data_IF_978618647051
#
_entry.id   IF_978618647051
#
_cell.length_a   1.000
_cell.length_b   1.000
_cell.length_c   1.000
_cell.angle_alpha   90.00
_cell.angle_beta   90.00
_cell.angle_gamma   90.00
#
_symmetry.space_group_name_H-M   'P 1'
#
loop_
_entity.id
_entity.type
_entity.pdbx_description
1 polymer ?
#
# COMPACT_ATOMS: atom_id res chain seq x y z
N UNK A 1 4.57 13.57 -25.67
CA UNK A 1 3.56 14.09 -24.41
C UNK A 1 2.23 14.54 -25.22
N UNK A 2 1.21 14.26 -25.62
CA UNK A 2 0.48 14.72 -26.06
C UNK A 2 -0.50 15.56 -25.14
N UNK A 3 -0.06 17.17 -25.38
CA UNK A 3 -0.72 18.10 -24.43
C UNK A 3 -1.99 18.85 -25.36
N UNK A 4 -3.35 18.82 -24.45
CA UNK A 4 -4.26 19.62 -25.20
C UNK A 4 -3.78 21.04 -25.39
N UNK A 5 -4.78 21.55 -26.51
CA UNK A 5 -4.69 22.70 -27.09
C UNK A 5 -4.66 23.62 -25.84
N UNK A 6 -5.90 23.65 -25.43
CA UNK A 6 -6.34 24.33 -23.82
C UNK A 6 -5.21 24.46 -22.89
N UNK A 7 -4.28 23.70 -22.66
CA UNK A 7 -2.91 24.10 -21.68
C UNK A 7 -1.50 23.87 -22.26
N UNK A 8 -1.63 24.48 -23.56
CA UNK A 8 -0.02 24.32 -24.50
C UNK A 8 0.30 26.24 -23.67
N UNK A 9 -0.42 27.18 -23.37
CA UNK A 9 0.03 28.25 -22.59
C UNK A 9 0.52 28.29 -21.54
N UNK A 10 -0.22 27.11 -20.78
CA UNK A 10 0.43 26.74 -18.93
C UNK A 10 1.77 26.03 -18.91
N UNK A 11 2.01 24.97 -20.06
CA UNK A 11 2.69 24.11 -20.45
C UNK A 11 4.22 24.98 -20.80
N UNK A 12 4.07 25.78 -21.73
CA UNK A 12 4.80 27.03 -21.83
C UNK A 12 5.52 27.50 -21.17
N UNK A 13 4.99 27.86 -19.99
CA UNK A 13 5.13 28.79 -18.58
C UNK A 13 5.72 27.62 -17.67
N UNK A 14 5.58 26.64 -17.09
CA UNK A 14 6.09 25.64 -16.68
C UNK A 14 7.27 25.21 -17.27
N UNK A 15 7.08 25.25 -18.98
CA UNK A 15 8.44 25.00 -19.11
C UNK A 15 10.13 25.76 -18.73
N UNK A 16 9.30 27.04 -18.80
CA UNK A 16 9.83 28.68 -18.28
C UNK A 16 10.57 28.26 -16.99
N UNK A 17 10.48 27.60 -16.13
CA UNK A 17 10.58 27.81 -14.89
C UNK A 17 11.54 26.62 -14.42
N UNK A 18 11.65 25.20 -15.23
CA UNK A 18 12.59 24.60 -15.15
C UNK A 18 13.65 24.56 -15.35
N UNK A 19 14.86 24.18 -14.74
CA UNK A 19 16.31 24.33 -15.00
C UNK A 19 16.83 22.85 -14.51
N UNK A 20 17.86 22.76 -15.47
CA UNK A 20 18.49 21.42 -15.11
C UNK A 20 20.08 21.84 -14.93
N UNK A 21 20.78 20.89 -13.76
CA UNK A 21 22.11 20.51 -13.70
C UNK A 21 22.19 19.59 -13.61
N UNK A 22 23.76 19.26 -14.22
CA UNK A 22 24.37 18.04 -14.57
C UNK A 22 25.14 18.03 -13.22
N UNK A 23 25.66 16.44 -12.74
CA UNK A 23 26.51 16.63 -11.58
C UNK A 23 26.57 15.05 -10.89
N UNK A 24 27.56 14.47 -10.48
CA UNK A 24 27.30 13.26 -9.13
C UNK A 24 26.70 13.53 -8.42
N UNK A 25 26.25 12.52 -7.61
CA UNK A 25 25.65 12.14 -6.58
C UNK A 25 26.45 12.23 -5.12
N UNK A 26 27.61 12.06 -5.20
CA UNK A 26 29.11 11.80 -4.39
C UNK A 26 29.71 12.52 -4.22
N UNK A 27 29.52 13.81 -4.94
CA UNK A 27 30.87 14.90 -5.44
C UNK A 27 30.23 16.52 -4.37
N UNK A 28 30.71 16.86 -3.42
CA UNK A 28 30.04 18.04 -3.27
C UNK A 28 30.39 19.49 -3.53
N UNK A 29 30.87 19.29 -4.78
CA UNK A 29 31.56 20.31 -5.36
C UNK A 29 30.25 20.55 -6.53
N UNK A 30 29.89 19.34 -7.05
CA UNK A 30 28.58 19.08 -7.82
C UNK A 30 27.40 19.91 -6.79
N UNK A 31 27.03 19.44 -6.00
CA UNK A 31 26.02 20.02 -4.60
C UNK A 31 26.09 21.57 -4.48
N UNK A 32 27.40 22.16 -4.57
CA UNK A 32 27.46 23.44 -4.49
C UNK A 32 27.37 24.57 -5.99
N UNK A 33 27.33 23.99 -6.55
CA UNK A 33 26.79 24.01 -8.03
C UNK A 33 25.56 24.12 -8.14
N UNK A 34 24.64 23.24 -7.81
CA UNK A 34 23.35 23.07 -7.40
C UNK A 34 22.85 23.95 -6.28
N UNK A 35 23.56 24.58 -5.52
CA UNK A 35 22.99 25.21 -4.53
C UNK A 35 23.25 26.70 -4.94
N UNK A 36 24.33 26.88 -6.19
CA UNK A 36 24.39 28.04 -6.10
C UNK A 36 23.16 28.75 -7.78
N UNK A 37 23.10 27.54 -8.33
CA UNK A 37 21.51 27.63 -9.50
C UNK A 37 20.29 27.62 -8.44
N UNK A 38 20.25 27.33 -7.53
CA UNK A 38 18.99 27.67 -6.78
C UNK A 38 18.77 28.98 -5.83
N UNK A 39 20.20 29.64 -5.69
CA UNK A 39 20.26 30.70 -5.06
C UNK A 39 19.95 31.78 -5.88
N UNK A 40 20.68 31.27 -7.31
CA UNK A 40 19.84 32.37 -8.38
C UNK A 40 18.78 32.40 -8.68
N UNK A 41 18.15 31.31 -8.90
CA UNK A 41 15.84 31.05 -8.82
C UNK A 41 15.74 31.90 -7.77
N UNK A 42 15.79 31.63 -6.74
CA UNK A 42 15.66 32.07 -5.46
C UNK A 42 15.43 33.90 -5.00
N UNK A 43 16.55 34.27 -5.77
CA UNK A 43 16.70 35.53 -6.20
C UNK A 43 16.97 36.89 -4.41
N UNK A 44 16.03 37.48 -4.62
CA UNK A 44 16.01 38.29 -2.94
C UNK A 44 14.75 37.36 -2.23
N UNK A 45 13.96 35.98 -2.36
CA UNK A 45 12.97 35.61 -1.78
C UNK A 45 13.49 34.38 -0.94
N UNK A 46 12.49 34.37 0.13
CA UNK A 46 12.54 33.28 0.54
C UNK A 46 12.54 31.91 -0.20
N UNK A 47 13.51 31.51 -0.05
CA UNK A 47 13.35 30.26 -0.49
C UNK A 47 13.47 28.75 0.29
N UNK A 48 12.06 28.29 0.18
CA UNK A 48 11.67 26.92 0.57
C UNK A 48 12.52 25.97 -0.54
N UNK A 49 12.93 24.84 0.17
CA UNK A 49 13.30 23.61 -0.89
C UNK A 49 13.12 22.34 -0.65
N UNK A 50 12.51 21.54 -1.46
CA UNK A 50 12.11 20.34 -1.70
C UNK A 50 12.53 19.57 -2.28
N UNK A 51 13.80 18.43 -2.01
CA UNK A 51 14.74 17.68 -2.45
C UNK A 51 13.73 16.50 -2.49
N UNK A 52 13.22 15.95 -4.23
CA UNK A 52 12.60 14.97 -4.00
C UNK A 52 13.69 13.97 -4.40
N UNK A 53 13.96 12.96 -3.87
CA UNK A 53 14.95 11.70 -4.31
C UNK A 53 14.77 10.62 -5.29
N UNK A 54 14.23 10.91 -6.32
CA UNK A 54 14.23 10.06 -7.70
C UNK A 54 15.10 9.02 -7.96
N UNK A 55 15.60 8.56 -6.96
CA UNK A 55 17.10 7.68 -6.81
C UNK A 55 17.09 6.65 -6.75
N UNK A 56 18.32 5.60 -7.39
CA UNK A 56 18.37 4.47 -6.64
C UNK A 56 19.00 4.78 -5.13
N UNK A 57 18.37 3.57 -4.07
CA UNK A 57 18.42 3.18 -2.87
C UNK A 57 20.06 3.53 -2.34
N UNK A 58 20.86 3.34 -3.26
CA UNK A 58 21.99 3.14 -2.89
C UNK A 58 22.93 4.22 -2.99
N UNK A 59 22.41 5.39 -3.72
CA UNK A 59 22.91 6.36 -3.16
C UNK A 59 22.13 7.93 -2.25
N UNK A 60 20.88 7.07 -1.56
CA UNK A 60 20.47 7.92 -0.74
C UNK A 60 21.54 8.63 0.54
N UNK A 61 22.34 8.21 1.47
CA UNK A 61 22.79 7.98 1.92
C UNK A 61 23.85 9.84 1.42
N UNK A 62 24.68 9.53 0.43
CA UNK A 62 25.16 10.03 -0.27
C UNK A 62 25.33 11.72 -0.44
N UNK A 63 23.77 11.33 -0.92
CA UNK A 63 22.49 12.88 -1.67
C UNK A 63 22.31 13.21 -0.38
N UNK A 64 21.92 12.50 0.23
CA UNK A 64 21.30 13.72 1.72
C UNK A 64 22.39 13.85 2.99
N UNK A 65 23.80 13.65 2.98
CA UNK A 65 24.83 14.15 3.44
C UNK A 65 24.86 15.23 2.30
N UNK A 66 25.25 15.90 1.09
CA UNK A 66 25.46 16.22 0.51
C UNK A 66 24.70 17.37 0.02
N UNK A 67 23.33 17.71 0.24
CA UNK A 67 22.27 17.85 0.52
C UNK A 67 22.09 19.29 1.95
N UNK A 68 22.26 18.32 3.04
CA UNK A 68 22.56 18.57 4.28
C UNK A 68 23.89 19.72 4.59
N UNK A 69 24.67 19.49 3.71
CA UNK A 69 25.85 20.16 3.71
C UNK A 69 26.19 21.98 2.70
N UNK A 70 25.65 21.35 1.87
CA UNK A 70 25.80 22.29 0.78
C UNK A 70 24.43 23.04 0.06
N UNK A 71 23.30 22.53 0.71
CA UNK A 71 22.11 22.97 -0.22
C UNK A 71 20.83 23.52 0.27
N UNK A 72 20.64 23.21 2.37
CA UNK A 72 20.38 23.50 2.54
C UNK A 72 19.65 25.24 2.58
N UNK A 73 18.20 25.28 2.55
CA UNK A 73 17.78 26.27 2.89
C UNK A 73 18.06 27.80 4.29
N UNK A 74 18.95 28.82 4.05
CA UNK A 74 18.99 29.43 5.02
C UNK A 74 17.59 30.23 5.85
N UNK A 75 16.76 30.67 5.13
CA UNK A 75 15.47 30.87 5.37
C UNK A 75 14.66 30.60 5.57
N UNK A 76 14.16 29.86 4.53
CA UNK A 76 13.12 29.09 4.24
C UNK A 76 13.27 27.51 5.06
N UNK A 77 11.83 26.84 4.73
CA UNK A 77 12.56 25.11 5.16
C UNK A 77 13.23 24.42 4.15
N UNK A 78 13.41 23.86 4.31
CA UNK A 78 13.98 22.56 3.48
C UNK A 78 13.31 21.12 4.29
N UNK A 79 12.65 20.16 2.91
CA UNK A 79 12.27 19.15 3.35
C UNK A 79 12.68 18.11 2.01
N UNK A 80 12.82 16.89 2.77
CA UNK A 80 13.73 15.64 1.23
C UNK A 80 12.40 14.65 1.44
N UNK A 81 11.92 14.20 0.21
CA UNK A 81 10.94 13.38 -0.35
C UNK A 81 12.13 11.89 -0.71
N UNK A 82 11.91 10.70 -0.15
CA UNK A 82 12.28 9.36 -0.19
C UNK A 82 11.09 8.50 -0.62
N UNK A 83 11.62 7.79 -1.86
CA UNK A 83 11.01 6.76 -2.11
C UNK A 83 11.74 5.25 -1.64
N UNK A 84 10.36 4.13 -1.78
CA UNK A 84 11.08 3.25 -1.00
C UNK A 84 11.79 2.26 -2.47
N UNK A 85 12.97 1.21 -2.03
CA UNK A 85 13.14 0.98 -1.13
C UNK A 85 13.71 1.15 0.10
N UNK A 86 13.34 1.24 1.50
CA UNK A 86 13.98 2.04 2.71
C UNK A 86 14.46 0.98 3.58
N UNK A 87 15.66 0.38 3.04
CA UNK A 87 16.08 -0.99 3.77
C UNK A 87 15.53 -2.04 2.86
N UNK A 88 16.01 -3.68 3.66
CA UNK A 88 15.41 -4.71 2.71
C UNK A 88 15.09 -6.00 3.92
N UNK A 89 15.24 -5.15 5.65
CA UNK A 89 15.31 -5.86 6.60
C UNK A 89 15.29 -4.55 7.66
N UNK A 90 15.07 -5.10 9.27
CA UNK A 90 15.53 -4.32 10.16
C UNK A 90 16.45 -3.38 10.42
N UNK A 91 17.28 -4.07 10.18
CA UNK A 91 18.79 -3.66 10.37
C UNK A 91 19.48 -2.26 9.08
N UNK A 92 19.22 -2.86 7.89
CA UNK A 92 19.47 -1.92 6.69
C UNK A 92 18.61 -0.79 6.81
N UNK A 93 17.18 -0.87 7.14
CA UNK A 93 16.56 0.19 7.99
C UNK A 93 16.79 1.06 8.75
N UNK A 94 17.27 0.16 9.88
CA UNK A 94 17.45 1.49 10.60
C UNK A 94 19.03 1.79 10.39
N UNK A 95 19.75 1.38 10.04
CA UNK A 95 21.06 1.93 9.01
C UNK A 95 20.65 3.33 8.62
N UNK A 96 19.79 3.27 7.42
CA UNK A 96 19.19 4.26 6.62
C UNK A 96 18.52 5.49 7.87
N UNK A 97 17.72 4.72 8.19
CA UNK A 97 17.05 6.05 9.29
C UNK A 97 17.71 6.66 10.24
N UNK A 98 18.85 5.73 10.58
CA UNK A 98 20.02 6.86 11.50
C UNK A 98 20.84 7.84 10.81
N UNK A 99 20.92 7.50 9.24
CA UNK A 99 21.83 8.32 8.98
C UNK A 99 20.98 9.46 8.78
N UNK A 100 19.72 9.22 8.20
CA UNK A 100 18.68 10.79 7.83
C UNK A 100 18.59 11.45 8.83
N UNK A 101 18.28 10.73 10.12
CA UNK A 101 18.03 11.49 11.83
C UNK A 101 19.36 12.19 11.98
N UNK A 102 20.50 11.66 11.71
CA UNK A 102 21.49 12.45 12.11
C UNK A 102 21.98 13.77 10.91
N UNK A 103 21.01 13.67 10.05
CA UNK A 103 20.74 14.92 9.33
C UNK A 103 19.67 16.01 9.01
N UNK A 104 18.74 15.47 9.50
CA UNK A 104 17.34 16.27 9.40
C UNK A 104 16.62 15.54 10.26
N UNK A 105 15.75 16.65 10.90
CA UNK A 105 14.97 16.80 12.04
C UNK A 105 13.57 15.74 11.27
N UNK A 106 12.68 14.79 11.61
CA UNK A 106 11.42 13.82 10.91
C UNK A 106 10.68 14.80 10.94
N UNK A 107 10.30 16.03 11.31
CA UNK A 107 9.48 16.80 10.46
C UNK A 107 10.26 17.25 8.78
N UNK A 108 11.34 17.07 8.71
CA UNK A 108 11.69 17.23 6.95
C UNK A 108 11.71 16.22 6.35
N UNK A 109 11.48 14.90 6.76
CA UNK A 109 11.45 13.88 6.20
C UNK A 109 10.22 13.72 5.77
N UNK A 110 10.14 13.12 4.26
CA UNK A 110 8.85 12.47 3.36
C UNK A 110 9.05 11.29 3.00
N UNK A 111 8.64 10.35 3.63
CA UNK A 111 9.02 8.56 3.01
C UNK A 111 7.71 8.71 2.48
N UNK A 112 8.06 8.15 1.36
CA UNK A 112 6.78 8.11 0.43
C UNK A 112 6.09 6.76 0.54
N UNK A 113 4.99 6.45 0.88
CA UNK A 113 4.24 5.16 0.54
C UNK A 113 2.82 6.00 -0.56
N UNK A 114 3.04 5.64 -1.47
CA UNK A 114 1.97 6.16 -2.55
C UNK A 114 0.43 5.54 -2.33
N UNK A 115 0.34 4.98 -2.13
CA UNK A 115 -0.86 4.07 -1.24
C UNK A 115 -1.81 5.18 -0.30
N UNK A 116 -0.83 5.64 0.56
CA UNK A 116 -1.48 6.57 1.68
C UNK A 116 -2.19 7.81 0.55
N UNK A 117 -1.36 8.22 -0.78
CA UNK A 117 -1.97 9.55 -1.02
C UNK A 117 -3.37 8.91 -1.91
N UNK A 118 -3.78 7.58 -1.86
CA UNK A 118 -4.85 7.46 -2.63
C UNK A 118 -5.97 7.52 -1.62
N UNK A 119 -7.17 7.87 -2.71
CA UNK A 119 -8.42 8.66 -2.12
C UNK A 119 -9.33 7.69 -1.10
N UNK A 120 -9.61 6.29 -1.45
CA UNK A 120 -10.31 5.17 -1.34
C UNK A 120 -9.06 4.81 0.87
N UNK A 121 -8.06 5.10 0.53
CA UNK A 121 -7.16 4.84 1.68
C UNK A 121 -7.05 5.88 2.74
N UNK A 122 -7.12 7.32 1.94
CA UNK A 122 -7.93 8.57 3.35
C UNK A 122 -9.08 8.00 3.69
N UNK A 123 -10.15 7.76 2.58
CA UNK A 123 -11.22 7.54 3.12
C UNK A 123 -12.10 6.48 3.97
N UNK A 124 -10.64 5.83 4.91
CA UNK A 124 -11.02 5.27 5.44
C UNK A 124 -11.26 5.72 7.01
N UNK A 125 -10.59 6.45 6.99
CA UNK A 125 -10.55 7.12 8.51
C UNK A 125 -11.97 8.15 8.60
N UNK A 126 -12.34 8.80 7.04
CA UNK A 126 -13.68 9.21 7.33
C UNK A 126 -14.74 8.33 7.48
N UNK A 127 -14.68 6.77 7.09
CA UNK A 127 -15.70 5.76 7.04
C UNK A 127 -15.77 5.50 8.44
N UNK A 128 -14.78 5.31 9.24
CA UNK A 128 -14.52 4.74 10.60
C UNK A 128 -15.01 5.52 11.70
N UNK A 129 -14.64 6.96 11.43
CA UNK A 129 -14.69 7.83 12.68
C UNK A 129 -15.84 9.28 12.79
N UNK A 130 -16.13 8.84 11.42
CA UNK A 130 -16.98 10.50 11.17
C UNK A 130 -18.57 9.71 11.14
N UNK A 131 -18.93 8.29 11.07
CA UNK A 131 -20.45 7.47 11.05
C UNK A 131 -20.21 6.48 12.41
N UNK A 132 -21.68 6.89 12.55
CA UNK A 132 -21.84 6.01 13.99
C UNK A 132 -22.64 4.93 13.75
N UNK A 133 -22.68 4.09 11.83
CA UNK A 133 -23.24 2.95 11.52
C UNK A 133 -22.23 2.24 12.03
N UNK A 134 -20.95 2.37 11.79
CA UNK A 134 -19.55 1.68 11.78
C UNK A 134 -18.97 1.16 12.99
N UNK A 135 -18.75 2.79 13.98
CA UNK A 135 -18.18 2.87 14.95
C UNK A 135 -18.59 1.14 15.97
N UNK A 136 -19.49 1.45 16.41
CA UNK A 136 -20.14 0.05 17.50
C UNK A 136 -19.75 -1.23 16.76
N UNK A 137 -19.88 -1.85 15.66
CA UNK A 137 -19.52 -2.92 15.29
C UNK A 137 -17.87 -2.86 14.57
N UNK A 138 -17.23 -1.92 14.53
CA UNK A 138 -15.55 -2.02 14.13
C UNK A 138 -15.02 -2.69 15.46
N UNK A 139 -15.10 -3.88 16.10
CA UNK A 139 -14.81 -4.60 16.83
C UNK A 139 -14.56 -5.99 16.50
N UNK A 140 -13.76 -7.03 17.39
CA UNK A 140 -14.01 -8.35 17.91
C UNK A 140 -15.09 -8.93 17.84
N UNK A 141 -16.38 -8.12 18.34
CA UNK A 141 -17.32 -8.99 18.60
C UNK A 141 -18.37 -9.22 17.40
N UNK A 142 -17.98 -7.99 16.71
CA UNK A 142 -18.77 -8.18 15.12
C UNK A 142 -17.79 -8.62 13.71
N UNK A 143 -16.64 -8.14 13.94
CA UNK A 143 -15.88 -8.82 12.70
C UNK A 143 -15.53 -9.92 12.89
N UNK A 144 -15.79 -10.74 11.69
CA UNK A 144 -15.16 -12.24 11.98
C UNK A 144 -13.09 -12.47 10.94
N UNK A 145 -13.52 -11.36 10.53
CA UNK A 145 -12.02 -11.47 9.53
C UNK A 145 -11.93 -9.98 8.90
N UNK A 146 -10.38 -9.62 8.95
CA UNK A 146 -10.60 -8.50 7.44
C UNK A 146 -9.73 -8.80 6.64
N UNK A 147 -9.60 -8.67 5.08
CA UNK A 147 -8.48 -9.16 4.06
C UNK A 147 -8.16 -7.86 3.43
N UNK A 148 -7.11 -7.86 3.56
CA UNK A 148 -6.37 -6.44 2.48
C UNK A 148 -5.74 -7.34 1.34
N UNK A 149 -6.34 -6.86 0.08
CA UNK A 149 -5.62 -7.68 -1.28
C UNK A 149 -4.96 -6.66 -2.14
N UNK A 150 -4.07 -6.70 -3.01
CA UNK A 150 -3.11 -6.31 -4.15
C UNK A 150 -3.13 -7.43 -4.99
N UNK A 151 -3.78 -7.08 -6.32
CA UNK A 151 -3.74 -7.62 -7.46
C UNK A 151 -2.96 -6.99 -8.29
N UNK A 152 -2.16 -8.16 -9.33
CA UNK A 152 -2.11 -7.23 -10.90
C UNK A 152 -2.13 -8.22 -11.96
N UNK A 153 -2.77 -7.90 -12.86
CA UNK A 153 -2.97 -8.99 -13.84
C UNK A 153 -1.79 -9.28 -14.90
N UNK A 154 -0.29 -8.60 -14.47
CA UNK A 154 0.77 -8.47 -15.53
C UNK A 154 1.89 -9.46 -14.52
N UNK A 155 2.51 -10.04 -14.87
CA UNK A 155 4.02 -10.27 -14.58
C UNK A 155 4.99 -9.28 -14.06
N UNK A 156 6.11 -9.89 -14.10
CA UNK A 156 7.47 -8.75 -13.59
C UNK A 156 7.75 -7.99 -15.00
N UNK A 157 7.37 -8.19 -16.60
CA UNK A 157 7.27 -7.28 -17.42
C UNK A 157 8.65 -7.43 -17.49
N UNK A 158 9.66 -7.96 -17.72
CA UNK A 158 10.82 -8.03 -18.04
C UNK A 158 11.93 -7.15 -16.95
N UNK A 159 11.36 -6.88 -15.68
CA UNK A 159 12.03 -6.55 -14.58
C UNK A 159 12.38 -7.94 -13.53
N UNK A 160 12.26 -8.71 -14.03
CA UNK A 160 12.06 -9.60 -13.02
C UNK A 160 13.42 -9.92 -12.35
N UNK A 161 14.66 -9.55 -12.55
CA UNK A 161 16.03 -9.35 -11.86
C UNK A 161 16.19 -8.34 -10.54
N UNK A 162 15.22 -7.38 -10.97
CA UNK A 162 15.52 -6.32 -9.86
C UNK A 162 14.38 -7.26 -8.99
N UNK A 163 13.29 -7.37 -9.50
CA UNK A 163 12.06 -8.28 -8.65
C UNK A 163 12.81 -9.20 -7.61
N UNK A 164 13.25 -10.01 -8.57
CA UNK A 164 14.24 -11.00 -7.57
C UNK A 164 14.68 -10.71 -6.58
N UNK A 165 15.64 -10.05 -6.12
CA UNK A 165 16.39 -9.45 -4.94
C UNK A 165 15.27 -8.92 -3.87
N UNK A 166 14.09 -8.80 -4.13
CA UNK A 166 13.00 -8.27 -2.97
C UNK A 166 11.85 -9.70 -2.94
N UNK A 167 11.46 -9.84 -3.91
CA UNK A 167 10.10 -10.24 -3.86
C UNK A 167 9.14 -9.53 -3.37
N UNK A 168 7.80 -10.38 -3.23
CA UNK A 168 6.13 -9.81 -2.81
C UNK A 168 6.10 -9.08 -1.63
N UNK A 169 6.69 -9.70 -0.61
CA UNK A 169 6.13 -9.39 0.94
C UNK A 169 7.02 -7.81 0.91
N UNK A 170 8.44 -7.71 0.36
CA UNK A 170 9.23 -6.37 0.64
C UNK A 170 8.52 -5.54 -0.57
N UNK A 171 7.85 -5.78 -1.54
CA UNK A 171 7.08 -5.01 -2.30
C UNK A 171 6.52 -4.10 -2.41
N UNK A 172 5.83 -5.23 -1.67
CA UNK A 172 3.92 -4.65 -1.56
C UNK A 172 3.41 -4.86 0.34
N UNK A 173 3.78 -6.28 0.89
CA UNK A 173 3.38 -6.30 1.58
C UNK A 173 3.75 -5.77 2.95
N UNK A 174 4.78 -5.30 3.27
CA UNK A 174 5.45 -4.95 4.35
C UNK A 174 5.08 -2.99 4.26
N UNK A 175 5.06 -2.70 2.99
CA UNK A 175 4.43 -1.20 3.32
C UNK A 175 2.87 -1.13 2.74
N UNK A 176 2.53 -1.07 1.80
CA UNK A 176 1.43 -1.06 1.03
C UNK A 176 0.23 -1.23 2.30
N UNK A 177 0.18 -2.86 1.97
CA UNK A 177 -1.17 -3.64 2.77
C UNK A 177 -1.07 -2.96 4.21
N UNK A 178 0.34 -3.09 4.60
CA UNK A 178 0.46 -2.98 6.44
C UNK A 178 -0.01 -1.50 6.80
N UNK A 179 0.09 -0.67 5.53
CA UNK A 179 -0.21 1.03 5.84
C UNK A 179 -1.82 0.85 5.89
N UNK A 180 -2.13 0.13 4.96
CA UNK A 180 -3.85 0.24 5.13
C UNK A 180 -4.02 -0.93 6.49
N UNK A 181 -3.55 -1.53 6.73
CA UNK A 181 -3.68 -2.07 8.20
C UNK A 181 -3.94 -1.44 8.99
N UNK A 182 -2.97 -0.59 9.00
CA UNK A 182 -2.83 0.25 10.25
C UNK A 182 -3.84 1.56 10.32
N UNK A 183 -4.20 1.66 9.33
CA UNK A 183 -5.45 2.62 9.08
C UNK A 183 -6.58 1.80 9.35
N UNK A 184 -7.02 0.53 8.92
CA UNK A 184 -8.29 -0.45 9.43
C UNK A 184 -8.38 -0.75 10.99
N UNK A 185 -7.08 -0.71 11.30
CA UNK A 185 -7.05 -1.01 13.17
C UNK A 185 -6.80 -0.26 14.15
N UNK A 186 -6.06 0.79 13.63
CA UNK A 186 -5.90 1.88 14.49
C UNK A 186 -6.95 2.52 15.28
N UNK A 187 -6.50 2.82 16.41
CA UNK A 187 -7.82 3.61 17.40
C UNK A 187 -8.39 4.54 16.85
N UNK A 188 -9.33 5.52 17.23
CA UNK A 188 -9.71 7.02 17.07
C UNK A 188 -8.67 7.51 17.72
N UNK A 189 -7.86 8.72 17.05
CA UNK A 189 -6.84 9.55 17.10
C UNK A 189 -7.91 10.61 17.75
N UNK A 190 -6.92 11.06 18.63
CA UNK A 190 -7.21 12.63 19.47
C UNK A 190 -7.61 13.72 18.70
N UNK A 191 -6.77 13.96 17.68
CA UNK A 191 -7.55 14.90 16.27
C UNK A 191 -7.19 14.19 15.13
N UNK A 192 -7.30 15.14 13.85
CA UNK A 192 -6.51 14.97 12.54
C UNK A 192 -5.20 15.67 12.52
N UNK A 193 -4.48 15.82 13.75
CA UNK A 193 -3.19 16.29 13.33
C UNK A 193 -2.26 15.29 12.87
N UNK A 194 -1.38 15.36 12.03
CA UNK A 194 -0.20 14.42 11.49
C UNK A 194 0.17 13.35 12.57
N UNK A 195 0.59 13.98 13.93
CA UNK A 195 1.49 12.94 15.30
C UNK A 195 0.00 12.69 15.54
N UNK A 196 -1.08 12.42 15.85
CA UNK A 196 -2.06 11.87 16.44
C UNK A 196 -2.54 10.77 16.34
N UNK A 197 -2.56 11.10 14.37
CA UNK A 197 -2.56 9.76 13.31
C UNK A 197 -1.68 9.02 13.30
N UNK A 198 -0.26 9.60 13.26
CA UNK A 198 0.89 8.41 13.34
C UNK A 198 0.85 7.69 14.46
N UNK A 199 0.38 8.25 15.66
CA UNK A 199 0.65 7.60 17.35
C UNK A 199 -0.57 6.68 16.86
N UNK A 200 -1.17 6.44 16.75
CA UNK A 200 -2.44 5.48 16.61
C UNK A 200 -1.77 4.26 15.69
N UNK A 201 -1.40 5.01 14.45
CA UNK A 201 -0.95 3.84 13.60
C UNK A 201 0.01 2.74 14.02
N UNK A 202 1.03 3.65 14.69
CA UNK A 202 2.34 2.83 15.79
C UNK A 202 1.87 2.15 16.36
N UNK A 203 1.28 2.81 17.82
CA UNK A 203 0.41 1.72 18.48
C UNK A 203 -0.09 0.61 18.23
N UNK A 204 -0.74 0.11 16.61
CA UNK A 204 -1.50 -0.85 16.15
C UNK A 204 -0.63 -1.75 16.01
N UNK A 205 0.46 -1.34 15.03
CA UNK A 205 1.71 -2.22 14.43
C UNK A 205 2.52 -2.76 15.72
N UNK A 206 2.86 -1.63 16.93
CA UNK A 206 3.75 -2.79 17.85
C UNK A 206 2.57 -3.98 18.63
N UNK A 207 1.18 -3.78 18.51
CA UNK A 207 0.81 -4.85 19.12
C UNK A 207 0.44 -6.31 18.41
N UNK A 208 1.00 -5.95 16.78
CA UNK A 208 0.95 -7.48 16.20
C UNK A 208 2.56 -7.91 16.10
N UNK A 209 2.38 -9.38 16.37
CA UNK A 209 3.52 -10.06 16.57
C UNK A 209 4.23 -10.46 15.24
N UNK A 210 5.76 -10.29 15.05
CA UNK A 210 6.40 -11.05 13.89
C UNK A 210 5.84 -12.14 13.16
N UNK A 211 5.38 -12.25 12.00
CA UNK A 211 4.34 -13.03 11.26
C UNK A 211 5.35 -14.18 10.79
N UNK A 212 4.98 -15.46 11.22
CA UNK A 212 5.29 -16.74 10.80
C UNK A 212 5.10 -17.65 9.90
N UNK A 213 6.21 -18.65 9.07
CA UNK A 213 5.98 -19.59 8.18
C UNK A 213 4.71 -20.51 7.73
N UNK A 214 4.39 -20.89 9.42
CA UNK A 214 3.21 -21.54 9.81
C UNK A 214 1.73 -20.54 9.03
N UNK A 215 2.01 -19.35 9.00
CA UNK A 215 0.80 -18.42 8.70
C UNK A 215 0.91 -17.86 7.06
N UNK A 216 1.50 -17.87 6.41
CA UNK A 216 2.61 -17.71 5.33
C UNK A 216 1.85 -18.80 4.26
N UNK A 217 1.33 -18.49 2.75
CA UNK A 217 1.79 -19.63 1.84
C UNK A 217 1.80 -18.42 0.69
N UNK A 218 3.06 -18.92 0.04
CA UNK A 218 4.39 -18.30 -1.14
C UNK A 218 4.00 -19.11 -2.30
N UNK A 219 3.71 -18.42 -3.31
CA UNK A 219 3.43 -18.79 -4.68
C UNK A 219 4.17 -18.21 -5.68
N UNK A 220 4.50 -18.84 -6.96
CA UNK A 220 5.43 -18.71 -8.21
C UNK A 220 4.37 -18.59 -9.21
N UNK A 221 4.64 -17.73 -10.16
CA UNK A 221 3.17 -17.65 -11.36
C UNK A 221 4.20 -18.71 -12.36
N UNK A 222 3.56 -19.74 -13.20
CA UNK A 222 3.79 -20.31 -14.05
C UNK A 222 2.99 -20.06 -15.03
N UNK A 223 3.38 -20.09 -16.60
CA UNK A 223 2.83 -19.78 -17.84
C UNK A 223 1.63 -20.57 -17.52
N UNK A 224 0.73 -19.89 -18.48
CA UNK A 224 -0.32 -20.30 -18.64
C UNK A 224 -1.01 -21.34 -19.72
N UNK A 225 -1.38 -22.66 -20.03
CA UNK A 225 -1.25 -23.21 -21.06
C UNK A 225 -2.07 -22.70 -22.17
N UNK A 226 -1.99 -22.35 -23.38
CA UNK A 226 -2.90 -21.81 -24.20
C UNK A 226 -2.85 -20.27 -24.05
N UNK A 227 -2.11 -20.12 -23.56
CA UNK A 227 -2.18 -18.51 -23.14
C UNK A 227 -1.01 -17.88 -24.28
N UNK A 228 -1.10 -16.51 -24.58
CA UNK A 228 -0.49 -16.21 -25.57
C UNK A 228 0.30 -14.34 -24.84
N UNK A 229 1.45 -14.49 -26.06
CA UNK A 229 2.23 -13.22 -25.42
C UNK A 229 2.25 -13.47 -23.97
N UNK A 230 2.88 -12.37 -23.03
CA UNK A 230 3.35 -12.54 -21.59
C UNK A 230 2.40 -13.08 -20.63
N UNK A 231 1.04 -13.54 -21.21
CA UNK A 231 0.02 -14.81 -20.25
C UNK A 231 1.18 -16.50 -20.75
N UNK A 232 1.36 -16.62 -21.59
CA UNK A 232 2.27 -18.07 -21.54
C UNK A 232 3.54 -18.17 -20.97
N UNK A 233 3.77 -17.32 -20.23
CA UNK A 233 5.48 -16.71 -19.45
C UNK A 233 5.07 -17.32 -18.38
N UNK A 234 5.84 -17.82 -17.65
CA UNK A 234 6.05 -18.15 -16.06
C UNK A 234 7.09 -16.86 -15.58
N UNK A 235 7.48 -16.95 -14.13
CA UNK A 235 8.15 -16.28 -13.86
C UNK A 235 9.64 -16.76 -13.75
N UNK A 236 10.02 -17.73 -13.91
CA UNK A 236 11.24 -18.37 -14.57
C UNK A 236 11.74 -18.29 -15.74
N UNK A 237 10.98 -17.86 -17.06
CA UNK A 237 10.70 -17.70 -18.56
C UNK A 237 11.75 -16.19 -18.40
N UNK A 238 11.77 -15.46 -17.98
CA UNK A 238 11.94 -14.16 -17.69
C UNK A 238 13.76 -14.43 -17.58
N UNK A 239 14.38 -13.65 -18.63
CA UNK A 239 15.51 -14.19 -19.34
C UNK A 239 16.43 -12.90 -17.99
N UNK A 240 16.18 -12.36 -16.80
CA UNK A 240 16.38 -11.48 -16.15
C UNK A 240 16.60 -12.23 -15.08
N UNK A 241 15.28 -13.44 -14.39
CA UNK A 241 15.77 -14.22 -13.55
C UNK A 241 16.69 -15.43 -12.90
N UNK A 242 17.30 -15.66 -12.51
CA UNK A 242 18.00 -16.92 -12.26
C UNK A 242 17.13 -18.05 -12.38
N UNK A 243 17.31 -18.79 -13.30
CA UNK A 243 16.65 -20.74 -13.30
C UNK A 243 15.84 -20.95 -12.37
N UNK A 244 16.95 -20.98 -11.35
CA UNK A 244 16.51 -21.86 -10.03
C UNK A 244 15.87 -20.65 -8.96
N UNK A 245 15.33 -19.71 -9.34
CA UNK A 245 14.77 -18.49 -8.24
C UNK A 245 13.75 -19.27 -7.31
N UNK A 246 13.75 -19.06 -5.96
CA UNK A 246 12.16 -19.19 -5.35
C UNK A 246 11.70 -18.45 -5.03
N UNK A 247 11.76 -17.08 -5.51
CA UNK A 247 11.05 -15.81 -5.16
C UNK A 247 9.91 -15.68 -5.49
N UNK A 248 8.70 -15.59 -4.42
CA UNK A 248 7.62 -15.24 -4.16
C UNK A 248 7.41 -14.28 -4.98
N UNK A 249 6.02 -14.66 -6.33
CA UNK A 249 5.71 -13.43 -6.78
C UNK A 249 3.99 -13.34 -6.05
N UNK A 250 3.97 -14.38 -5.44
CA UNK A 250 2.34 -13.96 -4.60
C UNK A 250 2.87 -14.79 -2.69
N UNK A 251 1.72 -14.09 -2.50
CA UNK A 251 2.13 -14.12 -0.46
C UNK A 251 0.66 -13.99 -0.26
N UNK A 252 -0.07 -14.83 0.98
CA UNK A 252 -0.98 -14.51 1.58
C UNK A 252 -0.27 -14.74 2.89
N UNK A 253 -0.71 -13.69 3.61
CA UNK A 253 0.07 -14.11 5.21
C UNK A 253 -0.96 -13.38 5.96
N UNK A 254 -1.62 -14.50 7.31
CA UNK A 254 -2.19 -14.09 8.46
C UNK A 254 -1.39 -13.35 9.39
N UNK A 255 -2.45 -12.15 9.69
CA UNK A 255 -1.68 -11.47 10.68
C UNK A 255 -2.35 -11.61 11.84
N UNK A 256 -2.55 -11.26 13.29
CA UNK A 256 -2.96 -10.91 14.59
C UNK A 256 -2.33 -9.20 15.22
N UNK A 257 -3.76 -8.92 15.87
CA UNK A 257 -3.02 -7.76 16.75
C UNK A 257 -3.68 -7.92 17.63
N UNK A 258 -2.62 -8.18 18.83
CA UNK A 258 -2.83 -8.40 20.14
C UNK A 258 -3.41 -7.36 20.72
N UNK A 259 -4.86 -6.56 20.83
CA UNK A 259 -5.44 -5.38 21.22
C UNK A 259 -6.15 -5.93 21.94
N UNK A 260 -7.26 -5.45 22.84
CA UNK A 260 -8.40 -5.17 22.90
C UNK A 260 -9.49 -5.15 21.86
N UNK A 261 -9.92 -4.62 20.89
CA UNK A 261 -10.54 -4.43 19.65
C UNK A 261 -10.46 -5.41 18.86
N UNK A 262 -8.78 -6.14 18.75
CA UNK A 262 -9.04 -7.13 17.52
C UNK A 262 -8.32 -8.69 18.08
N UNK A 263 -8.23 -8.80 19.74
CA UNK A 263 -8.10 -10.35 19.33
C UNK A 263 -8.58 -11.14 19.02
N UNK A 264 -7.80 -11.98 18.29
CA UNK A 264 -8.57 -13.50 17.69
C UNK A 264 -9.06 -13.04 16.36
N UNK A 265 -9.35 -12.13 15.99
CA UNK A 265 -9.51 -11.39 14.70
C UNK A 265 -8.57 -11.61 13.92
N UNK A 266 -8.42 -12.44 12.71
CA UNK A 266 -7.73 -12.46 11.43
C UNK A 266 -7.50 -11.25 10.56
N UNK A 267 -6.37 -10.84 10.32
CA UNK A 267 -5.79 -9.91 9.49
C UNK A 267 -4.82 -10.58 8.16
N UNK A 268 -6.24 -11.08 6.92
CA UNK A 268 -5.75 -11.82 5.90
C UNK A 268 -4.88 -10.75 4.84
N UNK A 269 -3.33 -10.61 5.24
CA UNK A 269 -3.02 -9.41 3.86
C UNK A 269 -2.57 -10.82 2.58
N UNK A 270 -3.38 -10.12 1.26
CA UNK A 270 -2.82 -11.06 0.19
C UNK A 270 -2.19 -9.93 -0.61
N UNK A 271 -0.91 -10.65 -1.68
CA UNK A 271 -0.67 -9.61 -2.60
C UNK A 271 -0.11 -10.62 -3.54
N UNK A 272 -0.06 -10.21 -5.02
CA UNK A 272 0.27 -10.99 -6.12
C UNK A 272 0.39 -10.29 -7.79
N UNK A 273 1.23 -10.80 -8.40
CA UNK A 273 1.46 -10.62 -9.83
C UNK A 273 1.04 -11.56 -10.81
N UNK A 274 0.72 -11.42 -12.18
CA UNK A 274 -0.37 -12.29 -13.22
C UNK A 274 -1.32 -13.12 -11.92
N UNK A 275 -2.02 -12.23 -11.81
CA UNK A 275 -3.03 -12.68 -11.33
C UNK A 275 -4.60 -12.48 -12.31
N UNK A 276 -6.13 -12.78 -12.15
CA UNK A 276 -7.17 -12.74 -12.95
C UNK A 276 -7.41 -11.54 -13.02
N UNK A 277 -6.81 -9.97 -12.56
CA UNK A 277 -8.12 -9.04 -12.14
C UNK A 277 -6.85 -7.67 -11.73
N UNK A 278 -6.62 -6.53 -11.90
CA UNK A 278 -6.06 -5.38 -11.53
C UNK A 278 -7.35 -5.02 -10.37
N UNK A 279 -6.45 -5.13 -8.80
CA UNK A 279 -7.68 -4.75 -7.68
C UNK A 279 -6.04 -4.69 -6.30
N UNK A 280 -6.94 -3.53 -5.96
CA UNK A 280 -6.88 -3.21 -4.29
C UNK A 280 -8.30 -2.87 -3.82
N UNK A 281 -7.86 -3.81 -2.73
CA UNK A 281 -9.57 -3.75 -1.47
C UNK A 281 -9.02 -4.17 -0.39
N UNK A 282 -10.17 -3.77 0.33
CA UNK A 282 -10.09 -3.90 2.25
C UNK A 282 -11.50 -4.34 2.39
N UNK A 283 -11.64 -5.38 2.62
CA UNK A 283 -13.01 -6.42 2.77
C UNK A 283 -13.07 -6.59 4.37
N UNK A 284 -14.05 -6.20 4.96
CA UNK A 284 -14.17 -6.50 6.46
C UNK A 284 -15.48 -7.17 6.38
N UNK A 285 -15.35 -8.50 7.20
CA UNK A 285 -16.47 -9.63 6.75
C UNK A 285 -16.68 -9.90 8.08
N UNK A 286 -18.32 -9.80 8.88
CA UNK A 286 -19.15 -9.55 9.57
C UNK A 286 -18.85 -11.12 9.76
N UNK A 287 -19.07 -11.64 11.57
CA UNK A 287 -19.92 -13.27 11.98
C UNK A 287 -21.05 -12.97 11.69
N UNK A 288 -21.30 -14.31 11.43
CA UNK A 288 -23.08 -14.82 11.33
C UNK A 288 -23.53 -14.51 12.66
N UNK A 289 -25.19 -13.73 12.20
CA UNK A 289 -26.18 -13.25 12.57
C UNK A 289 -26.28 -14.54 13.89
N UNK A 290 -26.60 -13.64 15.14
CA UNK A 290 -26.88 -15.16 16.17
C UNK A 290 -28.33 -15.08 15.95
N UNK A 291 -28.57 -16.40 16.28
CA UNK A 291 -30.21 -17.12 16.80
C UNK A 291 -30.89 -16.79 15.35
N UNK A 292 -30.63 -17.66 14.24
CA UNK A 292 -30.84 -17.64 12.73
C UNK A 292 -31.90 -18.27 12.72
N UNK A 293 -32.78 -17.24 12.34
CA UNK A 293 -34.55 -17.89 12.03
C UNK A 293 -34.66 -18.41 10.19
N UNK A 294 -33.67 -17.96 9.49
CA UNK A 294 -33.68 -18.10 8.02
C UNK A 294 -33.29 -19.47 7.29
N UNK A 295 -33.02 -20.44 8.54
CA UNK A 295 -32.38 -22.24 8.19
C UNK A 295 -31.32 -22.05 7.57
N UNK A 296 -30.12 -21.27 7.93
CA UNK A 296 -28.70 -21.57 7.23
C UNK A 296 -28.21 -20.92 6.11
N UNK A 297 -29.70 -19.70 5.88
CA UNK A 297 -29.49 -19.19 4.30
C UNK A 297 -28.52 -17.70 4.11
N UNK A 298 -28.64 -17.46 5.26
CA UNK A 298 -28.08 -16.24 5.86
C UNK A 298 -26.43 -16.04 5.74
N UNK A 299 -26.17 -14.87 4.91
CA UNK A 299 -24.83 -14.93 4.67
C UNK A 299 -24.03 -13.90 5.40
N UNK A 300 -22.88 -13.97 5.99
CA UNK A 300 -22.32 -12.94 6.49
C UNK A 300 -21.93 -11.36 5.89
N UNK A 301 -22.14 -10.72 6.34
CA UNK A 301 -22.52 -9.25 5.57
C UNK A 301 -20.91 -8.90 5.71
N UNK A 302 -20.72 -7.96 4.55
CA UNK A 302 -19.35 -7.45 4.44
C UNK A 302 -19.34 -5.94 3.54
N UNK A 303 -18.36 -5.45 4.61
CA UNK A 303 -18.45 -3.96 4.16
C UNK A 303 -16.48 -4.27 3.01
N UNK A 304 -16.98 -3.70 2.20
CA UNK A 304 -15.96 -3.36 1.24
C UNK A 304 -15.47 -1.98 0.48
N UNK A 305 -14.42 -1.65 0.43
CA UNK A 305 -13.62 -0.39 0.32
C UNK A 305 -12.58 -0.73 -1.07
N UNK A 306 -12.99 -0.18 -2.15
CA UNK A 306 -12.48 -0.77 -3.61
C UNK A 306 -11.39 0.26 -3.56
N UNK A 307 -10.05 0.25 -3.38
CA UNK A 307 -9.23 1.23 -3.88
C UNK A 307 -9.24 1.33 -5.00
N UNK A 308 -9.17 0.90 -6.13
CA UNK A 308 -9.08 0.35 -7.41
C UNK A 308 -8.67 -0.82 -7.87
N UNK A 309 -9.12 -0.64 -9.23
CA UNK A 309 -10.14 0.28 -10.35
C UNK A 309 -11.64 0.36 -10.00
N UNK A 310 -11.83 1.60 -10.39
CA UNK A 310 -12.95 1.82 -10.24
C UNK A 310 -13.61 2.10 -8.36
N UNK A 311 -12.84 3.01 -7.89
CA UNK A 311 -13.43 3.77 -6.29
C UNK A 311 -15.07 3.40 -6.15
N UNK A 312 -14.43 2.91 -4.79
CA UNK A 312 -16.14 2.32 -4.59
C UNK A 312 -16.08 1.57 -3.21
N UNK A 313 -17.10 2.02 -2.28
CA UNK A 313 -17.54 1.39 -0.91
C UNK A 313 -18.89 0.97 -1.36
N UNK A 314 -18.85 -0.45 -0.68
CA UNK A 314 -20.67 -1.25 -0.93
C UNK A 314 -20.57 -1.97 0.60
N UNK A 315 -21.61 -2.28 1.06
CA UNK A 315 -21.97 -3.49 1.97
C UNK A 315 -22.73 -3.97 1.11
N UNK A 316 -22.32 -5.78 1.88
CA UNK A 316 -23.13 -6.37 1.56
C UNK A 316 -24.06 -7.24 2.33
N UNK A 317 -25.05 -7.54 2.74
CA UNK A 317 -26.24 -7.78 3.34
C UNK A 317 -27.15 -8.77 2.54
N UNK A 318 -27.99 -9.18 3.79
CA UNK A 318 -29.31 -9.95 3.12
C UNK A 318 -30.84 -8.77 3.32
N UNK A 319 -31.26 -8.75 2.15
CA UNK A 319 -32.40 -8.69 2.14
C UNK A 319 -33.27 -9.45 1.64
N UNK A 320 -35.06 -9.13 1.64
CA UNK A 320 -35.93 -10.12 1.31
C UNK A 320 -35.65 -10.47 -0.42
N UNK A 321 -35.41 -11.56 -1.03
CA UNK A 321 -35.65 -11.50 -2.33
C UNK A 321 -37.12 -10.64 -3.33
N UNK A 322 -36.81 -9.39 -4.31
CA UNK A 322 -37.91 -9.07 -4.67
C UNK A 322 -39.38 -10.10 -5.48
N UNK A 323 -40.38 -9.67 -5.00
CA UNK A 323 -41.26 -11.18 -5.73
C UNK A 323 -42.45 -11.37 -4.45
N UNK A 324 -43.22 -12.73 -4.82
CA UNK A 324 -44.01 -12.93 -3.85
C UNK A 324 -43.72 -14.05 -2.77
N UNK A 325 -42.28 -14.65 -2.71
CA UNK A 325 -42.26 -15.53 -1.85
C UNK A 325 -41.30 -14.53 -0.59
N UNK A 326 -41.41 -15.27 0.44
CA UNK A 326 -40.70 -14.85 1.71
C UNK A 326 -39.08 -15.25 2.02
N UNK A 327 -38.19 -15.43 0.71
CA UNK A 327 -36.85 -16.11 0.82
C UNK A 327 -35.73 -14.51 0.49
N UNK A 328 -34.81 -15.08 1.27
CA UNK A 328 -33.99 -14.23 1.71
C UNK A 328 -32.87 -14.34 0.66
N UNK A 329 -32.04 -13.10 -0.08
CA UNK A 329 -30.69 -12.86 -1.26
C UNK A 329 -29.56 -12.46 -0.38
N UNK A 330 -28.48 -12.47 -1.12
CA UNK A 330 -27.28 -11.34 -0.83
C UNK A 330 -27.33 -10.46 -1.64
N UNK A 331 -27.68 -8.62 -0.88
CA UNK A 331 -27.06 -7.80 -2.23
C UNK A 331 -26.55 -6.68 -1.23
N UNK A 332 -26.64 -5.83 -1.91
CA UNK A 332 -25.60 -4.21 -1.69
C UNK A 332 -26.19 -2.88 -1.59
N UNK A 333 -25.88 -2.24 -0.83
CA UNK A 333 -25.77 -0.59 -0.76
C UNK A 333 -24.76 -0.28 -1.69
N UNK A 334 -24.42 0.33 -2.65
CA UNK A 334 -23.43 0.88 -3.23
C UNK A 334 -23.02 2.28 -3.59
N UNK A 335 -21.72 2.47 -3.33
CA UNK A 335 -21.51 4.29 -3.70
C UNK A 335 -20.53 3.77 -4.91
N UNK A 336 -20.62 3.81 -5.80
CA UNK A 336 -19.63 3.69 -7.27
C UNK A 336 -18.80 5.13 -7.33
N UNK A 337 -18.00 5.72 -6.87
CA UNK A 337 -17.96 6.92 -7.29
C UNK A 337 -17.75 7.44 -8.98
N UNK A 338 -17.22 6.71 -9.43
CA UNK A 338 -17.28 7.13 -11.00
C UNK A 338 -18.49 6.97 -11.53
N UNK A 339 -19.76 6.78 -10.65
CA UNK A 339 -21.42 7.22 -11.26
C UNK A 339 -21.68 8.26 -10.15
N UNK A 340 -21.63 8.54 -8.99
CA UNK A 340 -22.00 9.45 -8.40
C UNK A 340 -21.22 10.41 -8.36
N UNK A 341 -20.00 10.91 -8.76
CA UNK A 341 -19.12 12.02 -8.62
C UNK A 341 -18.75 12.49 -10.01
N UNK A 342 -19.42 12.10 -10.98
CA UNK A 342 -19.28 12.08 -12.67
C UNK A 342 -18.56 13.84 -12.94
N UNK A 343 -18.06 13.75 -13.78
CA UNK A 343 -17.13 14.76 -13.67
C UNK A 343 -15.96 15.81 -12.99
N UNK A 344 -15.71 15.22 -11.58
CA UNK A 344 -14.73 14.80 -11.08
C UNK A 344 -13.52 14.34 -11.16
N UNK A 345 -12.48 14.79 -11.32
CA UNK A 345 -11.13 14.10 -11.40
C UNK A 345 -10.77 14.16 -9.51
N UNK A 346 -10.43 12.35 -10.19
CA UNK A 346 -9.40 12.04 -8.70
C UNK A 346 -7.64 12.44 -8.94
N UNK A 347 -7.75 13.45 -8.05
CA UNK A 347 -6.00 13.29 -8.59
C UNK A 347 -5.25 12.17 -7.89
N UNK A 348 -3.95 11.68 -9.18
CA UNK A 348 -3.27 10.78 -8.87
C UNK A 348 -2.46 10.84 -6.88
N UNK A 349 -1.56 9.58 -6.22
CA UNK A 349 -1.21 9.92 -5.43
C UNK A 349 -0.10 11.37 -5.01
N UNK A 350 0.87 10.79 -6.38
CA UNK A 350 1.88 11.83 -5.97
C UNK A 350 1.25 13.43 -6.19
N UNK A 351 0.45 13.82 -6.84
CA UNK A 351 0.26 14.64 -6.92
C UNK A 351 -0.43 15.30 -5.76
N UNK A 352 -1.24 14.74 -4.94
CA UNK A 352 -1.57 14.49 -3.41
C UNK A 352 -0.53 14.97 -2.50
N UNK A 353 0.40 13.72 -2.49
CA UNK A 353 1.86 13.81 -2.20
C UNK A 353 2.65 14.75 -2.37
N UNK A 354 2.59 15.53 -3.18
CA UNK A 354 4.06 16.38 -3.38
C UNK A 354 3.27 17.75 -3.11
N UNK A 355 1.99 17.81 -3.20
CA UNK A 355 1.14 18.91 -2.28
C UNK A 355 1.22 19.11 -0.72
N UNK A 356 0.95 18.04 0.00
CA UNK A 356 1.51 17.91 1.05
C UNK A 356 2.53 18.27 1.69
N UNK A 357 3.62 18.03 0.84
CA UNK A 357 5.45 18.42 1.17
C UNK A 357 5.41 19.93 1.33
N UNK A 358 4.22 20.55 0.61
CA UNK A 358 4.51 21.76 0.24
C UNK A 358 3.76 22.36 1.73
N UNK A 359 2.57 22.03 1.66
CA UNK A 359 1.82 22.58 3.38
C UNK A 359 2.77 21.82 4.18
N UNK A 360 3.67 20.77 4.26
CA UNK A 360 4.68 20.57 5.19
C UNK A 360 3.25 19.78 6.55
N UNK A 361 1.98 18.79 5.61
CA UNK A 361 1.75 18.11 5.62
C UNK A 361 2.29 16.28 5.87
N UNK A 362 2.83 16.06 7.23
CA UNK A 362 3.04 14.63 7.21
C UNK A 362 2.12 13.64 7.69
N UNK A 363 0.59 13.67 7.84
CA UNK A 363 -0.38 12.63 7.67
C UNK A 363 -0.43 11.54 6.84
N UNK A 364 0.24 11.74 5.75
CA UNK A 364 0.04 10.56 4.61
C UNK A 364 1.72 10.02 4.28
N UNK A 365 2.54 9.97 5.56
CA UNK A 365 4.02 10.03 5.26
C UNK A 365 4.69 8.64 6.33
N UNK A 366 5.23 8.30 5.98
CA UNK A 366 5.90 6.58 6.73
C UNK A 366 6.69 7.29 8.18
N UNK A 367 6.57 7.24 9.09
CA UNK A 367 7.16 8.08 10.12
C UNK A 367 8.33 7.05 10.60
N UNK A 368 9.26 7.18 11.20
CA UNK A 368 10.58 6.55 11.24
C UNK A 368 10.58 5.10 12.29
N UNK A 369 9.51 5.59 13.20
CA UNK A 369 9.60 4.30 14.14
C UNK A 369 7.99 3.52 13.68
N UNK A 370 7.31 3.99 12.86
CA UNK A 370 6.26 3.09 11.62
C UNK A 370 6.98 2.28 10.86
N UNK A 371 7.90 2.04 10.40
CA UNK A 371 8.66 1.96 9.64
C UNK A 371 9.58 0.97 10.15
N UNK A 372 10.03 1.34 11.69
CA UNK A 372 10.84 0.07 12.14
C UNK A 372 9.70 -1.28 12.26
N UNK A 373 8.59 -0.78 13.20
CA UNK A 373 7.60 -1.38 13.56
C UNK A 373 7.21 -2.39 12.17
N UNK A 374 7.10 -1.95 11.31
CA UNK A 374 6.63 -2.59 9.66
C UNK A 374 7.66 -3.96 9.56
N UNK A 375 9.07 -3.24 9.32
CA UNK A 375 10.25 -4.17 9.49
C UNK A 375 10.41 -5.03 10.87
N UNK A 376 9.82 -5.09 11.58
CA UNK A 376 9.95 -5.82 13.23
C UNK A 376 9.24 -6.81 13.01
N UNK A 377 8.13 -6.60 11.83
CA UNK A 377 6.52 -7.52 12.29
C UNK A 377 7.03 -8.58 10.82
N UNK A 378 8.05 -8.09 10.34
CA UNK A 378 8.45 -9.39 8.46
C UNK A 378 9.57 -9.63 8.56
N UNK A 379 10.74 -9.10 9.12
CA UNK A 379 12.56 -9.17 9.26
C UNK A 379 12.64 -11.15 9.64
N UNK A 380 11.89 -11.32 10.89
CA UNK A 380 12.29 -12.96 11.05
C UNK A 380 11.71 -13.59 9.68
N UNK A 381 10.25 -13.91 9.27
CA UNK A 381 9.81 -14.42 7.94
C UNK A 381 10.69 -13.86 6.61
N UNK A 382 11.11 -12.97 6.66
CA UNK A 382 12.13 -12.44 5.51
C UNK A 382 13.70 -13.14 5.39
N UNK A 383 14.06 -13.36 6.90
CA UNK A 383 15.22 -14.20 7.25
C UNK A 383 15.18 -15.27 6.90
N UNK A 384 13.95 -16.21 7.41
CA UNK A 384 13.71 -17.20 7.06
C UNK A 384 13.81 -17.75 6.03
N UNK A 385 13.06 -16.87 5.27
CA UNK A 385 12.30 -17.49 3.69
C UNK A 385 14.07 -17.45 3.04
N UNK A 386 14.72 -16.27 3.21
CA UNK A 386 16.14 -15.90 2.42
C UNK A 386 16.96 -17.40 2.82
N UNK A 387 16.87 -17.90 4.13
CA UNK A 387 18.21 -19.04 4.47
C UNK A 387 17.20 -20.23 4.11
N UNK A 388 16.02 -20.63 4.15
CA UNK A 388 15.68 -21.75 3.72
C UNK A 388 15.36 -22.39 2.57
N UNK A 389 15.15 -21.19 1.84
CA UNK A 389 14.55 -20.96 0.57
C UNK A 389 13.37 -21.75 0.08
N UNK A 390 12.29 -21.95 0.85
CA UNK A 390 11.28 -22.03 0.62
C UNK A 390 10.59 -22.58 -1.13
N UNK A 391 9.85 -23.60 -1.36
CA UNK A 391 10.02 -23.87 -2.76
C UNK A 391 8.00 -22.75 -2.66
N UNK A 392 8.16 -22.06 -3.61
CA UNK A 392 6.75 -21.82 -3.93
C UNK A 392 6.01 -22.54 -4.38
N UNK A 393 4.58 -22.09 -4.28
CA UNK A 393 3.82 -23.07 -4.75
C UNK A 393 3.23 -22.64 -5.99
N UNK A 394 3.43 -23.16 -7.14
CA UNK A 394 3.20 -22.74 -8.76
C UNK A 394 1.48 -22.41 -8.88
N UNK A 395 1.37 -21.35 -9.79
CA UNK A 395 0.22 -20.79 -9.64
C UNK A 395 -0.15 -20.52 -11.29
N UNK A 396 -1.51 -21.03 -12.09
CA UNK A 396 -1.36 -20.33 -13.47
C UNK A 396 -1.26 -18.88 -13.23
N UNK A 397 -0.57 -18.40 -14.80
CA UNK A 397 -1.00 -17.09 -14.78
C UNK A 397 -2.48 -16.71 -14.84
N UNK A 398 -2.70 -15.51 -14.59
CA UNK A 398 -4.09 -14.99 -14.87
C UNK A 398 -5.04 -15.49 -13.66
N UNK A 399 -4.86 -16.95 -12.97
CA UNK A 399 -5.77 -17.47 -11.56
C UNK A 399 -5.92 -16.30 -10.71
N UNK A 400 -6.96 -16.58 -10.47
CA UNK A 400 -7.40 -16.00 -8.92
C UNK A 400 -6.86 -16.16 -7.50
N UNK A 401 -5.86 -17.23 -7.61
CA UNK A 401 -5.21 -17.68 -6.56
C UNK A 401 -5.53 -19.07 -6.89
N UNK A 402 -4.67 -20.21 -5.62
CA UNK A 402 -4.44 -21.41 -5.71
C UNK A 402 -5.12 -21.97 -4.25
N UNK A 403 -5.09 -23.26 -4.39
CA UNK A 403 -5.84 -23.65 -3.51
C UNK A 403 -5.21 -23.88 -1.89
N UNK A 404 -4.09 -23.87 -1.89
CA UNK A 404 -3.42 -23.22 -0.45
C UNK A 404 -3.86 -22.24 0.14
N UNK A 405 -3.53 -20.98 -0.89
CA UNK A 405 -4.24 -19.98 -0.15
C UNK A 405 -5.75 -19.72 0.27
N UNK A 406 -6.54 -20.12 -0.70
CA UNK A 406 -7.78 -20.69 -0.38
C UNK A 406 -7.57 -21.04 1.18
N UNK A 407 -7.23 -22.17 1.45
CA UNK A 407 -7.36 -23.36 2.24
C UNK A 407 -7.09 -22.49 3.89
N UNK A 408 -5.69 -21.74 3.85
CA UNK A 408 -5.46 -20.60 4.45
C UNK A 408 -6.30 -19.69 5.14
N UNK A 409 -7.11 -19.20 4.21
CA UNK A 409 -8.30 -18.41 4.63
C UNK A 409 -9.26 -19.09 5.40
N UNK A 410 -9.48 -20.13 4.86
CA UNK A 410 -11.00 -20.97 5.36
C UNK A 410 -10.30 -21.33 6.65
N UNK A 411 -9.64 -21.84 6.87
CA UNK A 411 -8.57 -22.07 8.08
C UNK A 411 -8.89 -21.16 9.50
N UNK A 412 -8.79 -19.86 8.86
CA UNK A 412 -8.99 -18.73 9.70
C UNK A 412 -10.14 -18.02 9.94
N UNK A 413 -10.96 -18.30 9.25
CA UNK A 413 -12.66 -18.69 9.27
C UNK A 413 -13.14 -17.21 8.06
N UNK A 414 -12.49 -17.02 7.45
CA UNK A 414 -12.52 -16.58 6.16
C UNK A 414 -14.03 -17.64 5.11
N UNK A 415 -15.44 -16.89 5.26
CA UNK A 415 -16.12 -17.97 4.34
C UNK A 415 -16.33 -17.48 2.72
N UNK A 416 -16.20 -18.23 2.04
CA UNK A 416 -16.75 -17.51 0.81
C UNK A 416 -17.82 -18.39 -0.05
N UNK A 417 -18.76 -17.13 -0.25
CA UNK A 417 -20.21 -18.64 -0.56
C UNK A 417 -20.46 -18.43 -2.10
N UNK A 418 -19.33 -17.68 -3.05
CA UNK A 418 -19.67 -17.80 -4.59
C UNK A 418 -21.26 -17.28 -4.73
N UNK A 419 -22.58 -16.92 -4.25
CA UNK A 419 -23.43 -16.77 -4.17
C UNK A 419 -23.73 -15.43 -5.04
N UNK A 420 -23.40 -14.42 -4.55
CA UNK A 420 -22.88 -13.00 -4.48
C UNK A 420 -22.80 -13.09 -5.92
N UNK A 421 -23.78 -11.93 -7.12
CA UNK A 421 -23.70 -11.72 -8.60
C UNK A 421 -23.39 -9.97 -7.97
N UNK A 422 -22.58 -9.34 -8.39
CA UNK A 422 -22.82 -8.12 -8.71
C UNK A 422 -23.03 -7.82 -10.38
N UNK A 423 -24.15 -7.40 -11.19
CA UNK A 423 -24.56 -7.03 -11.71
C UNK A 423 -24.12 -5.29 -12.15
N UNK A 424 -23.46 -4.90 -13.22
CA UNK A 424 -22.88 -3.55 -13.11
C UNK A 424 -24.59 -3.00 -13.49
N UNK A 425 -25.19 -1.66 -12.94
CA UNK A 425 -26.12 -0.91 -13.03
C UNK A 425 -25.65 -0.60 -14.35
#
# INVERSE_FOLDING_TARGET
>A
MQIKEEDKGRFKDFTQVNSYVSGRYDVGDDFAALNKEMQKLEGASIGNRMFYMALPPTVFQPVATNIKQHCMSKQGWTRVVIEKPFGKDSDTSAELSNHLASLFDESQIYRIDHYLGKEMVQNLMAIRFANQIFGPTWNRNSIASVVISFKEPFGTQGRGGYFDSFGIIRDVMQNHLLQILSLVAMEKPVSTNAEDIRNEKVKVLKCVPPVTMNDVVLGQYVGKPGGTGEEAQGYLDDPTVPPNSRTATYATAVVYINNERWEGVPFILRCGKALNERKAEVRIQYKDVPGDIFGGESKRNELVLRVQPGEAIYVKFMAKKPGMAFDIEETELDLTYGSRYKGMTMPDAYERLILDVCYGSQVHFVRSDELAEAWRIFTPLLHQIDREKPKPVPYEYGSRGFKEADDLWKRVGFKFYGTYRWTKA
#
